data_IF_271787910661
#
_entry.id   IF_271787910661
#
_cell.length_a   1.000
_cell.length_b   1.000
_cell.length_c   1.000
_cell.angle_alpha   90.00
_cell.angle_beta   90.00
_cell.angle_gamma   90.00
#
_symmetry.space_group_name_H-M   'P 1'
#
loop_
_entity.id
_entity.type
_entity.pdbx_description
1 polymer ?
#
# COMPACT_ATOMS: atom_id res chain seq x y z
N UNK A 1 20.03 36.04 4.95
CA UNK A 1 20.08 34.60 6.11
C UNK A 1 19.47 33.53 5.66
N UNK A 2 20.11 32.47 4.70
CA UNK A 2 19.25 31.09 4.24
C UNK A 2 19.02 30.48 5.67
N UNK A 3 17.68 30.33 5.68
CA UNK A 3 17.06 29.49 7.05
C UNK A 3 17.00 28.20 6.64
N UNK A 4 17.21 27.06 7.54
CA UNK A 4 17.45 26.02 7.12
C UNK A 4 16.47 25.64 6.01
N UNK A 5 16.00 24.58 5.12
CA UNK A 5 15.20 24.35 3.72
C UNK A 5 14.53 23.38 4.32
N UNK A 6 13.77 23.32 5.54
CA UNK A 6 12.90 22.22 6.11
C UNK A 6 11.25 22.37 4.84
N UNK A 7 11.52 22.19 3.20
CA UNK A 7 10.82 22.29 2.65
C UNK A 7 10.64 20.92 1.74
N UNK A 8 9.75 20.20 3.03
CA UNK A 8 8.71 18.88 2.05
C UNK A 8 7.73 19.55 1.51
N UNK A 9 7.62 19.16 -0.04
CA UNK A 9 6.63 19.77 -0.32
C UNK A 9 5.41 19.17 0.10
N UNK A 10 4.06 19.32 0.65
CA UNK A 10 3.12 18.92 1.08
C UNK A 10 2.39 17.97 0.36
N UNK A 11 1.92 18.71 -1.10
CA UNK A 11 1.41 18.33 -2.48
C UNK A 11 2.09 17.14 -3.00
N UNK A 12 3.44 16.91 -2.96
CA UNK A 12 4.37 16.13 -3.28
C UNK A 12 3.62 14.70 -2.17
N UNK A 13 4.27 14.93 -1.08
CA UNK A 13 3.70 13.74 0.01
C UNK A 13 2.11 13.60 -0.25
N UNK A 14 1.02 14.19 -0.70
CA UNK A 14 -0.20 13.88 -0.93
C UNK A 14 -0.44 13.24 -2.00
N UNK A 15 0.82 13.83 -3.33
CA UNK A 15 0.34 12.82 -4.69
C UNK A 15 1.09 11.34 -4.74
N UNK A 16 2.30 11.35 -3.64
CA UNK A 16 3.00 9.42 -3.48
C UNK A 16 1.97 9.03 -2.75
N UNK A 17 0.88 9.82 -1.85
CA UNK A 17 -0.11 8.75 -1.01
C UNK A 17 -0.96 8.09 -1.76
N UNK A 18 -1.12 8.93 -2.68
CA UNK A 18 -2.43 8.53 -3.58
C UNK A 18 -2.30 7.25 -4.53
N UNK A 19 -0.86 7.66 -4.90
CA UNK A 19 -0.17 7.04 -5.91
C UNK A 19 -0.17 4.99 -5.11
N UNK A 20 0.43 5.12 -3.95
CA UNK A 20 0.50 4.42 -3.09
C UNK A 20 -0.78 3.72 -2.82
N UNK A 21 -2.04 3.98 -2.27
CA UNK A 21 -3.27 4.17 -2.26
C UNK A 21 -3.64 3.16 -3.75
N UNK A 22 -3.56 3.89 -5.09
CA UNK A 22 -4.06 2.89 -5.90
C UNK A 22 -3.43 2.04 -6.60
N UNK A 23 -1.95 1.36 -6.23
CA UNK A 23 -1.48 0.88 -6.14
C UNK A 23 -1.75 -1.01 -5.29
N UNK A 24 -2.32 -0.24 -4.02
CA UNK A 24 -2.53 -1.28 -3.27
C UNK A 24 -4.26 -2.21 -3.92
N UNK A 25 -4.97 -1.05 -3.91
CA UNK A 25 -6.66 -1.13 -4.90
C UNK A 25 -6.43 -1.96 -6.12
N UNK A 26 -5.28 -1.64 -6.77
CA UNK A 26 -4.70 -2.28 -8.19
C UNK A 26 -4.79 -3.92 -8.19
N UNK A 27 -3.82 -4.13 -6.90
CA UNK A 27 -2.96 -5.17 -6.21
C UNK A 27 -4.16 -6.26 -6.11
N UNK A 28 -5.08 -5.70 -5.54
CA UNK A 28 -6.24 -6.34 -4.94
C UNK A 28 -7.36 -6.51 -6.04
N UNK A 29 -7.49 -5.73 -6.71
CA UNK A 29 -8.24 -5.95 -7.93
C UNK A 29 -7.65 -7.27 -9.00
N UNK A 30 -6.29 -7.25 -8.99
CA UNK A 30 -5.72 -8.51 -9.88
C UNK A 30 -5.93 -9.79 -9.18
N UNK A 31 -5.88 -9.74 -7.81
CA UNK A 31 -6.50 -10.55 -7.41
C UNK A 31 -7.49 -11.37 -7.26
N UNK A 32 -8.79 -10.54 -6.85
CA UNK A 32 -10.17 -10.31 -7.36
C UNK A 32 -10.29 -11.10 -8.95
N UNK A 33 -9.58 -10.65 -9.93
CA UNK A 33 -9.71 -10.70 -11.34
C UNK A 33 -9.09 -12.49 -11.63
N UNK A 34 -7.93 -12.55 -10.72
CA UNK A 34 -7.06 -14.14 -10.98
C UNK A 34 -8.38 -15.09 -10.33
N UNK A 35 -9.04 -14.92 -8.93
CA UNK A 35 -9.73 -15.75 -8.81
C UNK A 35 -11.17 -15.84 -9.35
N UNK A 36 -11.39 -15.03 -9.98
CA UNK A 36 -13.33 -14.60 -11.47
C UNK A 36 -12.44 -15.72 -12.05
N UNK A 37 -11.18 -15.34 -12.95
CA UNK A 37 -10.77 -16.61 -14.19
C UNK A 37 -10.42 -17.95 -13.86
N UNK A 38 -10.11 -18.05 -12.58
CA UNK A 38 -10.07 -19.34 -12.39
C UNK A 38 -10.96 -20.25 -11.66
N UNK A 39 -12.16 -19.94 -11.15
CA UNK A 39 -13.25 -20.34 -10.87
C UNK A 39 -13.78 -21.50 -11.45
N UNK A 40 -13.69 -21.22 -12.97
CA UNK A 40 -14.54 -22.26 -13.68
C UNK A 40 -13.79 -23.51 -13.71
N UNK A 41 -14.68 -24.56 -13.04
CA UNK A 41 -13.63 -26.05 -13.05
C UNK A 41 -14.62 -27.02 -14.19
N UNK A 42 -15.96 -26.69 -14.88
CA UNK A 42 -16.72 -27.41 -15.66
C UNK A 42 -16.56 -27.84 -16.38
N UNK A 43 -15.56 -27.14 -17.42
CA UNK A 43 -14.81 -28.21 -18.12
C UNK A 43 -13.99 -29.61 -17.88
N UNK A 44 -13.89 -30.05 -17.02
CA UNK A 44 -13.06 -31.06 -16.37
C UNK A 44 -13.58 -32.39 -16.78
N UNK A 45 -15.59 -32.36 -17.30
CA UNK A 45 -15.75 -33.77 -16.85
C UNK A 45 -16.12 -34.27 -15.86
N UNK A 46 -16.82 -35.20 -15.26
CA UNK A 46 -17.84 -36.19 -14.59
C UNK A 46 -17.03 -37.84 -14.24
N UNK A 47 -16.43 -38.10 -15.90
CA UNK A 47 -15.60 -38.87 -15.54
C UNK A 47 -14.75 -39.19 -14.67
N UNK A 48 -14.12 -40.84 -14.28
CA UNK A 48 -12.90 -40.74 -13.41
C UNK A 48 -12.06 -39.98 -13.79
N UNK A 49 -11.22 -39.99 -15.04
CA UNK A 49 -10.18 -38.97 -15.94
C UNK A 49 -10.79 -37.60 -15.13
N UNK A 50 -11.86 -36.95 -15.64
CA UNK A 50 -12.01 -35.70 -15.23
C UNK A 50 -12.50 -35.10 -13.66
N UNK A 51 -12.60 -35.83 -12.93
CA UNK A 51 -12.62 -35.73 -11.37
C UNK A 51 -10.63 -35.57 -11.16
N UNK A 52 -10.55 -36.39 -11.28
CA UNK A 52 -8.53 -36.59 -11.33
C UNK A 52 -7.98 -35.22 -11.84
N UNK A 53 -8.88 -34.59 -13.22
CA UNK A 53 -8.00 -33.31 -13.63
C UNK A 53 -8.58 -32.46 -12.86
N UNK A 54 -9.90 -32.09 -12.72
CA UNK A 54 -10.43 -31.19 -11.07
C UNK A 54 -9.31 -30.90 -10.30
N UNK A 55 -9.20 -32.25 -9.41
CA UNK A 55 -8.49 -32.36 -8.52
C UNK A 55 -7.23 -31.86 -8.32
N UNK A 56 -6.28 -32.25 -9.41
CA UNK A 56 -4.82 -31.48 -9.94
C UNK A 56 -5.39 -30.05 -10.26
N UNK A 57 -5.63 -29.60 -11.04
CA UNK A 57 -6.03 -28.01 -11.62
C UNK A 57 -6.42 -27.51 -10.00
N UNK A 58 -7.67 -27.73 -9.35
CA UNK A 58 -7.83 -26.98 -7.60
C UNK A 58 -6.39 -26.71 -6.87
N UNK A 59 -5.60 -28.19 -7.03
CA UNK A 59 -4.52 -27.68 -6.02
C UNK A 59 -3.47 -27.07 -6.99
N UNK A 60 -3.32 -26.86 -8.13
CA UNK A 60 -2.38 -25.62 -8.32
C UNK A 60 -3.36 -24.71 -8.58
N UNK A 61 -4.60 -24.87 -8.77
CA UNK A 61 -5.01 -23.07 -8.67
C UNK A 61 -4.82 -22.63 -7.50
N UNK A 62 -5.41 -23.41 -6.43
CA UNK A 62 -4.84 -23.26 -5.09
C UNK A 62 -3.72 -22.48 -4.25
N UNK A 63 -2.95 -22.96 -4.91
CA UNK A 63 -1.24 -22.28 -4.84
C UNK A 63 -1.35 -21.33 -5.63
N UNK A 64 -1.48 -20.72 -6.76
CA UNK A 64 -1.31 -19.42 -7.36
C UNK A 64 -2.14 -18.66 -6.88
N UNK A 65 -3.43 -18.86 -6.48
CA UNK A 65 -4.11 -17.70 -5.68
C UNK A 65 -3.28 -17.42 -4.70
N UNK A 66 -3.02 -18.66 -3.80
CA UNK A 66 -2.47 -18.04 -2.28
C UNK A 66 -1.18 -17.46 -2.98
N UNK A 67 -0.61 -17.20 -3.62
CA UNK A 67 0.60 -16.56 -3.92
C UNK A 67 0.16 -15.13 -4.49
N UNK A 68 -1.05 -14.76 -5.10
CA UNK A 68 -1.14 -13.82 -5.66
C UNK A 68 -1.53 -12.75 -4.49
N UNK A 69 -2.26 -13.25 -3.67
CA UNK A 69 -2.77 -12.96 -2.42
C UNK A 69 -1.88 -12.35 -1.47
N UNK A 70 -0.69 -12.97 -1.17
CA UNK A 70 0.38 -12.95 -0.60
C UNK A 70 1.10 -11.70 -1.04
N UNK A 71 1.23 -11.75 -2.59
CA UNK A 71 1.15 -10.39 -3.06
C UNK A 71 0.91 -9.19 -2.59
N UNK A 72 -0.90 -9.49 -2.63
CA UNK A 72 -1.39 -8.24 -2.96
C UNK A 72 -1.06 -7.72 -1.18
N UNK A 73 -1.77 -8.88 -0.33
CA UNK A 73 -1.07 -8.54 1.11
C UNK A 73 0.60 -7.67 1.68
N UNK A 74 1.47 -8.37 0.61
CA UNK A 74 3.10 -8.11 0.51
C UNK A 74 2.82 -6.27 0.49
N UNK A 75 2.13 -6.02 -0.97
CA UNK A 75 2.15 -4.65 -1.75
C UNK A 75 0.97 -3.72 -0.84
N UNK A 76 -0.08 -3.80 -0.10
CA UNK A 76 -0.49 -3.11 0.90
C UNK A 76 0.20 -2.62 2.20
N UNK A 77 0.82 -4.01 3.05
CA UNK A 77 1.41 -3.58 4.23
C UNK A 77 2.84 -2.60 3.63
N UNK A 78 3.09 -3.02 2.23
CA UNK A 78 4.69 -1.84 2.35
C UNK A 78 3.83 -0.57 1.63
N UNK A 79 2.67 -0.20 1.38
CA UNK A 79 2.04 0.58 1.06
C UNK A 79 1.32 1.62 2.14
N UNK A 80 0.89 0.77 3.19
CA UNK A 80 0.77 1.64 4.87
C UNK A 80 1.73 1.65 5.37
N UNK A 81 3.11 1.10 5.46
CA UNK A 81 4.02 1.34 6.07
C UNK A 81 4.70 2.76 5.53
N UNK A 82 4.82 2.80 4.37
CA UNK A 82 5.48 3.90 3.46
C UNK A 82 4.74 4.95 4.19
N UNK A 83 2.86 4.92 3.83
CA UNK A 83 2.06 6.31 4.21
C UNK A 83 2.05 6.49 5.85
N UNK A 84 2.25 5.79 6.57
CA UNK A 84 2.33 6.25 8.04
C UNK A 84 4.07 6.83 8.39
N UNK A 85 5.03 6.65 7.45
CA UNK A 85 6.20 7.37 7.38
C UNK A 85 5.99 8.51 6.96
N UNK A 86 5.19 8.95 5.68
CA UNK A 86 4.80 10.05 4.50
C UNK A 86 4.20 10.99 6.39
N UNK A 87 3.25 10.62 6.89
CA UNK A 87 2.65 11.57 7.79
C UNK A 87 3.31 11.36 8.94
N UNK A 88 4.37 10.43 9.47
CA UNK A 88 5.07 10.80 10.17
C UNK A 88 6.16 12.23 10.02
N UNK A 89 6.43 12.00 8.78
CA UNK A 89 7.46 13.43 8.46
C UNK A 89 6.58 14.41 8.52
N UNK A 90 5.33 14.30 7.93
CA UNK A 90 4.54 15.74 7.93
C UNK A 90 4.15 15.84 9.78
N UNK A 91 3.88 14.88 10.73
CA UNK A 91 4.09 15.66 11.55
C UNK A 91 4.80 16.16 12.49
N UNK A 92 6.55 15.79 12.45
CA UNK A 92 7.57 16.28 12.81
C UNK A 92 7.74 17.19 12.31
N UNK A 93 7.55 17.69 11.14
CA UNK A 93 7.93 19.09 10.82
C UNK A 93 6.79 20.20 10.85
N UNK A 94 5.50 19.70 11.59
CA UNK A 94 5.04 20.62 12.03
C UNK A 94 5.03 21.06 13.21
N UNK A 95 6.08 19.85 14.28
CA UNK A 95 6.25 20.09 15.49
C UNK A 95 7.13 21.17 15.39
N UNK A 96 8.13 21.19 14.43
CA UNK A 96 9.56 21.63 14.47
C UNK A 96 8.92 22.98 14.30
N UNK A 97 8.35 23.29 13.23
CA UNK A 97 7.84 24.06 12.70
C UNK A 97 7.23 25.66 14.17
N UNK A 98 6.16 24.77 14.45
CA UNK A 98 5.59 25.44 16.01
C UNK A 98 7.06 25.78 16.99
N UNK A 99 7.71 24.94 16.96
CA UNK A 99 8.37 25.24 18.11
C UNK A 99 9.85 26.32 17.38
N UNK A 100 10.08 26.43 16.09
CA UNK A 100 10.96 27.62 15.89
C UNK A 100 10.02 29.08 16.15
N UNK A 101 8.63 28.90 15.87
CA UNK A 101 7.79 30.57 15.84
C UNK A 101 7.52 30.53 17.96
N UNK A 102 7.39 29.61 18.26
CA UNK A 102 7.71 29.56 19.64
C UNK A 102 8.97 30.34 20.71
N UNK A 103 10.23 29.80 19.97
CA UNK A 103 11.34 30.39 20.30
C UNK A 103 11.70 31.89 19.47
N UNK A 104 11.70 31.94 18.37
CA UNK A 104 11.04 33.33 18.01
C UNK A 104 10.41 34.13 18.56
N UNK A 105 8.98 33.51 19.26
CA UNK A 105 8.08 34.75 20.37
C UNK A 105 9.21 34.69 21.41
N UNK A 106 9.68 33.76 21.99
CA UNK A 106 10.37 34.19 23.65
C UNK A 106 11.67 34.91 23.30
N UNK A 107 12.35 35.20 22.25
CA UNK A 107 13.29 36.18 21.81
C UNK A 107 13.07 37.23 21.55
N UNK A 108 12.07 37.34 21.27
CA UNK A 108 11.49 38.74 21.04
C UNK A 108 11.14 39.35 22.10
N UNK A 109 10.44 38.76 23.25
CA UNK A 109 10.33 39.37 24.48
C UNK A 109 11.14 38.95 25.76
N UNK A 110 11.90 39.61 25.63
CA UNK A 110 13.58 40.07 26.60
C UNK A 110 13.48 41.36 26.77
N UNK A 111 12.59 41.97 28.11
CA UNK A 111 13.47 43.64 28.45
C UNK A 111 14.87 43.54 28.31
#
# INVERSE_FOLDING_TARGET
MTGPSYTSSPEAILGGTRVIKDLGSYANEVGASAHAALADVSWTGDDSYGKQLRKEFVQTRDSVLATIDAIAAGISAVGDGTLDNLRAIRSNQGGIIDAIHEQQGRTGSRP
#
